data_IF_774195868678
#
_entry.id   IF_774195868678
#
_cell.length_a   1.000
_cell.length_b   1.000
_cell.length_c   1.000
_cell.angle_alpha   90.00
_cell.angle_beta   90.00
_cell.angle_gamma   90.00
#
_symmetry.space_group_name_H-M   'P 1'
#
loop_
_entity.id
_entity.type
_entity.pdbx_description
1 polymer ?
#
# COMPACT_ATOMS: atom_id res chain seq x y z
N UNK A 1 30.58 7.51 -14.66
CA UNK A 1 29.19 6.70 -14.33
C UNK A 1 27.89 6.97 -13.73
N UNK A 2 28.46 7.36 -12.44
CA UNK A 2 27.05 8.30 -11.58
C UNK A 2 26.40 9.03 -12.37
N UNK A 3 27.02 10.36 -12.55
CA UNK A 3 26.46 11.59 -13.55
C UNK A 3 25.75 10.88 -14.55
N UNK A 4 26.10 9.90 -15.14
CA UNK A 4 24.64 9.42 -16.90
C UNK A 4 23.74 8.84 -15.94
N UNK A 5 23.99 8.08 -14.94
CA UNK A 5 23.00 7.48 -14.66
C UNK A 5 21.44 8.21 -14.25
N UNK A 6 22.03 9.29 -13.54
CA UNK A 6 21.50 10.68 -12.71
C UNK A 6 20.82 11.10 -14.11
N UNK A 7 21.56 11.64 -15.31
CA UNK A 7 20.70 12.33 -16.48
C UNK A 7 19.68 11.58 -16.73
N UNK A 8 20.40 10.27 -16.87
CA UNK A 8 18.96 9.27 -17.65
C UNK A 8 18.15 8.75 -16.79
N UNK A 9 18.00 8.97 -15.43
CA UNK A 9 16.86 9.21 -14.22
C UNK A 9 15.76 10.06 -14.63
N UNK A 10 16.79 11.81 -14.90
CA UNK A 10 15.84 12.68 -14.62
C UNK A 10 15.10 13.13 -16.37
N UNK A 11 15.97 12.42 -16.85
CA UNK A 11 15.64 12.35 -18.65
C UNK A 11 13.92 11.24 -18.51
N UNK A 12 14.22 9.90 -18.11
CA UNK A 12 13.26 9.13 -18.36
C UNK A 12 12.08 9.50 -17.49
N UNK A 13 12.18 10.90 -16.19
CA UNK A 13 10.78 10.98 -15.57
C UNK A 13 10.72 12.56 -15.92
N UNK A 14 11.62 13.20 -16.87
CA UNK A 14 11.61 14.83 -17.25
C UNK A 14 9.47 15.22 -17.85
N UNK A 15 8.63 16.25 -17.65
CA UNK A 15 7.44 16.31 -18.23
C UNK A 15 6.60 15.64 -17.19
N UNK A 16 6.44 15.03 -16.04
CA UNK A 16 5.63 14.54 -15.37
C UNK A 16 5.33 14.97 -14.48
N UNK A 17 3.49 15.17 -14.07
CA UNK A 17 3.03 16.43 -13.80
C UNK A 17 3.34 16.34 -12.28
N UNK A 18 3.26 17.13 -11.65
CA UNK A 18 3.86 17.50 -9.96
C UNK A 18 2.73 16.65 -9.45
N UNK A 19 1.22 16.58 -9.07
CA UNK A 19 0.64 15.75 -8.53
C UNK A 19 1.22 14.21 -8.66
N UNK A 20 2.09 13.60 -9.52
CA UNK A 20 2.70 12.24 -9.96
C UNK A 20 3.74 12.52 -8.99
N UNK A 21 4.80 13.31 -8.72
CA UNK A 21 5.69 13.49 -7.85
C UNK A 21 5.40 13.42 -6.19
N UNK A 22 4.31 13.96 -6.17
CA UNK A 22 3.69 14.02 -4.78
C UNK A 22 3.72 12.81 -4.22
N UNK A 23 2.35 12.04 -5.41
CA UNK A 23 2.11 10.58 -4.60
C UNK A 23 2.92 9.71 -4.80
N UNK A 24 4.19 9.90 -5.50
CA UNK A 24 5.44 9.07 -5.46
C UNK A 24 6.46 9.36 -4.27
N UNK A 25 6.28 10.55 -3.84
CA UNK A 25 6.59 11.27 -2.54
C UNK A 25 6.06 10.26 -0.55
N UNK A 26 4.10 10.37 -1.29
CA UNK A 26 3.43 10.31 -0.46
C UNK A 26 3.85 8.26 -0.08
N UNK A 27 3.75 7.83 -1.25
CA UNK A 27 3.99 6.49 -1.52
C UNK A 27 5.34 6.12 -0.62
N UNK A 28 6.46 6.47 -0.75
CA UNK A 28 7.82 6.60 -0.17
C UNK A 28 7.67 6.88 0.90
N UNK A 29 7.34 7.88 1.55
CA UNK A 29 6.90 7.78 3.10
C UNK A 29 6.42 6.42 3.95
N UNK A 30 5.13 6.08 3.01
CA UNK A 30 4.09 5.04 3.57
C UNK A 30 5.10 3.88 3.19
N UNK A 31 5.84 3.65 2.29
CA UNK A 31 6.38 2.21 2.23
C UNK A 31 7.57 2.11 3.03
N UNK A 32 8.44 2.98 3.46
CA UNK A 32 9.61 3.57 4.50
C UNK A 32 9.14 3.14 5.72
N UNK A 33 8.10 3.34 5.73
CA UNK A 33 7.50 3.35 7.45
C UNK A 33 6.92 1.32 7.60
N UNK A 34 6.80 0.73 6.18
CA UNK A 34 6.06 -0.51 6.82
C UNK A 34 7.20 -1.61 7.51
N UNK A 35 7.85 -1.31 8.12
CA UNK A 35 8.96 -2.22 9.35
C UNK A 35 8.27 -3.01 9.97
N UNK A 36 7.04 -2.78 10.29
CA UNK A 36 6.77 -4.00 11.43
C UNK A 36 6.30 -5.11 10.01
N UNK A 37 6.08 -5.59 9.04
CA UNK A 37 5.89 -6.73 8.91
C UNK A 37 6.99 -7.82 8.44
N UNK A 38 8.22 -7.61 7.76
CA UNK A 38 9.30 -8.57 8.25
C UNK A 38 9.78 -8.83 9.19
N UNK A 39 9.44 -7.76 10.51
CA UNK A 39 10.12 -8.36 11.63
C UNK A 39 8.61 -8.83 12.52
N UNK A 40 7.74 -9.06 12.20
CA UNK A 40 6.58 -9.22 13.17
C UNK A 40 6.71 -10.66 13.44
N UNK A 41 6.99 -11.54 12.67
CA UNK A 41 7.31 -13.30 12.81
C UNK A 41 8.32 -12.90 13.94
N UNK A 42 8.95 -12.46 13.90
CA UNK A 42 10.45 -12.81 14.72
C UNK A 42 9.88 -11.55 16.02
N UNK A 43 8.96 -10.91 16.43
CA UNK A 43 8.93 -9.85 17.33
C UNK A 43 7.68 -11.05 18.38
N UNK A 44 7.16 -11.53 17.05
CA UNK A 44 6.04 -12.69 17.92
C UNK A 44 6.65 -14.00 18.76
N UNK A 45 8.28 -13.95 18.03
CA UNK A 45 8.46 -15.41 18.54
C UNK A 45 9.47 -14.97 19.38
N UNK A 46 10.22 -13.81 19.55
CA UNK A 46 11.68 -14.24 20.19
C UNK A 46 11.23 -13.11 21.22
N UNK A 47 9.60 -12.11 21.42
CA UNK A 47 9.66 -11.16 22.30
C UNK A 47 8.53 -11.63 23.21
N UNK A 48 7.30 -11.89 22.08
CA UNK A 48 6.44 -12.27 22.96
C UNK A 48 6.13 -14.03 23.06
N UNK A 49 7.47 -14.91 23.06
CA UNK A 49 7.21 -16.36 23.02
C UNK A 49 6.31 -17.14 22.60
N UNK A 50 5.91 -16.75 21.29
CA UNK A 50 5.01 -17.36 20.57
C UNK A 50 5.54 -18.84 19.86
N UNK A 51 4.99 -20.08 19.67
CA UNK A 51 5.53 -20.56 18.74
C UNK A 51 5.58 -20.40 17.40
N UNK A 52 6.12 -20.71 16.31
CA UNK A 52 6.34 -20.80 14.78
C UNK A 52 4.58 -20.98 14.45
N UNK A 53 4.06 -21.99 14.61
CA UNK A 53 2.85 -22.27 14.83
C UNK A 53 2.06 -21.02 14.77
N UNK A 54 2.13 -20.78 15.97
CA UNK A 54 1.41 -19.33 16.44
C UNK A 54 1.66 -18.06 15.68
N UNK A 55 2.75 -18.14 15.04
CA UNK A 55 3.48 -16.62 14.63
C UNK A 55 3.01 -17.37 12.97
N UNK A 56 2.74 -18.19 12.37
CA UNK A 56 2.56 -18.59 10.88
C UNK A 56 0.97 -18.66 10.94
N UNK A 57 -0.10 -18.74 12.23
CA UNK A 57 -1.38 -18.15 12.08
C UNK A 57 -1.61 -16.45 12.06
N UNK A 58 -0.64 -15.74 12.35
CA UNK A 58 -0.80 -14.41 12.18
C UNK A 58 -0.17 -14.27 11.15
N UNK A 59 0.15 -14.76 10.52
CA UNK A 59 0.62 -14.37 9.12
C UNK A 59 -0.30 -14.81 8.04
N UNK A 60 -1.21 -16.05 8.06
CA UNK A 60 -2.08 -16.14 8.17
C UNK A 60 -3.62 -15.67 8.07
N UNK A 61 -3.54 -15.04 9.09
CA UNK A 61 -4.36 -13.51 9.37
C UNK A 61 -4.49 -12.60 8.45
N UNK A 62 -2.56 -12.01 8.73
CA UNK A 62 -2.24 -10.97 8.25
C UNK A 62 -2.80 -11.37 6.04
N UNK A 63 -2.63 -11.94 5.58
CA UNK A 63 -3.03 -13.25 4.05
C UNK A 63 -4.45 -12.85 3.88
N UNK A 64 -5.41 -13.56 4.71
CA UNK A 64 -6.70 -13.48 4.55
C UNK A 64 -7.20 -11.74 4.31
N UNK A 65 -6.90 -11.15 5.51
CA UNK A 65 -7.43 -9.50 5.73
C UNK A 65 -6.46 -9.03 4.65
N UNK A 66 -5.09 -9.17 3.67
CA UNK A 66 -5.20 -8.53 2.36
C UNK A 66 -5.64 -8.93 1.62
N UNK A 67 -6.42 -9.94 1.29
CA UNK A 67 -7.61 -9.97 -0.06
C UNK A 67 -8.48 -9.42 0.39
N UNK A 68 -9.17 -9.96 1.94
CA UNK A 68 -10.55 -8.92 2.12
C UNK A 68 -10.18 -7.49 1.72
N UNK A 69 -9.06 -7.00 2.76
CA UNK A 69 -9.10 -4.96 2.44
C UNK A 69 -8.68 -5.04 0.62
N UNK A 70 -8.30 -5.90 -0.05
CA UNK A 70 -8.23 -5.53 -1.20
C UNK A 70 -9.15 -5.39 -2.43
N UNK A 71 -10.00 -6.51 -2.12
CA UNK A 71 -11.45 -6.27 -2.56
C UNK A 71 -12.37 -5.37 -2.31
N UNK A 72 -12.62 -5.10 -0.58
CA UNK A 72 -13.18 -4.28 0.39
C UNK A 72 -12.73 -2.81 -0.30
N UNK A 73 -11.49 -2.41 -0.16
CA UNK A 73 -11.09 -1.17 -0.93
C UNK A 73 -11.21 -1.13 -2.45
N UNK A 74 -11.12 -1.84 -3.04
CA UNK A 74 -12.34 -1.50 -4.82
C UNK A 74 -13.46 -0.80 -4.20
N UNK A 75 -14.18 -1.74 -3.65
CA UNK A 75 -15.90 -1.21 -3.58
C UNK A 75 -15.46 0.21 -2.89
N UNK A 76 -14.89 0.10 -2.09
CA UNK A 76 -15.14 1.22 -0.71
C UNK A 76 -14.26 2.77 -1.81
N UNK A 77 -13.18 2.29 -2.91
CA UNK A 77 -12.90 3.35 -3.68
C UNK A 77 -14.05 3.53 -4.73
N UNK A 78 -14.58 3.17 -5.40
CA UNK A 78 -15.87 3.15 -6.70
C UNK A 78 -16.86 4.01 -5.44
N UNK A 79 -17.31 3.64 -4.58
CA UNK A 79 -18.24 4.31 -3.76
C UNK A 79 -17.73 5.42 -3.33
N UNK A 80 -17.00 5.90 -2.22
CA UNK A 80 -16.18 6.83 -1.75
C UNK A 80 -15.25 7.69 -2.31
N UNK A 81 -14.47 7.02 -3.83
CA UNK A 81 -13.49 8.33 -4.12
C UNK A 81 -11.93 7.39 -3.59
N UNK A 82 -11.14 7.20 -4.23
CA UNK A 82 -9.64 6.80 -4.09
C UNK A 82 -9.19 7.85 -3.10
N UNK A 83 -9.42 9.20 -3.25
CA UNK A 83 -8.78 10.28 -2.39
C UNK A 83 -9.30 9.83 -0.72
N UNK A 84 -10.34 10.03 -0.72
CA UNK A 84 -10.72 9.63 0.80
C UNK A 84 -10.64 8.14 1.28
N UNK A 85 -10.73 6.90 0.61
CA UNK A 85 -9.99 5.60 0.68
C UNK A 85 -8.62 5.85 0.96
N UNK A 86 -7.78 6.38 0.40
CA UNK A 86 -6.54 6.47 0.68
C UNK A 86 -6.00 7.00 1.95
N UNK A 87 -6.59 8.33 2.18
CA UNK A 87 -6.57 9.30 3.30
C UNK A 87 -6.55 8.03 4.66
N UNK A 88 -7.62 7.53 4.50
CA UNK A 88 -8.29 7.09 5.79
C UNK A 88 -7.60 5.51 5.88
N UNK A 89 -7.04 5.02 5.26
CA UNK A 89 -6.48 3.42 5.14
C UNK A 89 -4.94 3.97 5.84
N UNK A 90 -4.24 4.98 5.49
CA UNK A 90 -2.93 5.62 5.53
C UNK A 90 -3.48 5.80 7.26
N UNK A 91 -4.08 6.81 7.64
CA UNK A 91 -4.98 6.97 9.12
C UNK A 91 -4.52 6.15 9.99
N UNK A 92 -5.92 5.26 9.67
CA UNK A 92 -6.37 4.18 10.55
C UNK A 92 -5.26 2.92 10.45
N UNK A 93 -4.26 3.07 9.38
CA UNK A 93 -3.59 2.11 9.42
C UNK A 93 -2.32 2.70 10.14
N UNK A 94 -2.20 3.78 10.64
CA UNK A 94 -1.12 4.35 11.43
C UNK A 94 -1.40 4.20 12.70
N UNK A 95 -2.84 4.18 13.42
CA UNK A 95 -3.50 4.07 14.70
C UNK A 95 -3.27 2.36 14.54
N UNK A 96 -3.63 1.75 14.03
CA UNK A 96 -3.67 -0.22 14.01
C UNK A 96 -2.20 -0.59 14.15
N UNK A 97 -1.25 0.16 13.44
CA UNK A 97 0.59 -0.42 13.52
C UNK A 97 0.40 -0.18 15.04
N UNK A 98 0.66 1.20 15.69
CA UNK A 98 0.86 1.54 17.17
C UNK A 98 -0.24 0.82 17.93
N UNK A 99 -1.28 0.75 17.93
CA UNK A 99 -1.79 -0.38 18.70
C UNK A 99 -1.75 -1.83 19.07
N UNK A 100 -0.64 -2.36 18.00
CA UNK A 100 -0.64 -3.45 17.94
C UNK A 100 0.39 -4.08 18.45
N UNK A 101 1.31 -3.38 19.28
CA UNK A 101 2.35 -3.77 20.12
C UNK A 101 1.63 -3.95 21.92
N UNK A 102 0.54 -3.34 21.68
CA UNK A 102 -0.26 -3.80 22.93
C UNK A 102 -1.51 -5.35 23.28
N UNK A 103 -1.09 -5.81 21.99
CA UNK A 103 -1.92 -7.25 21.82
C UNK A 103 -0.54 -8.52 22.22
N UNK A 104 -1.35 -9.02 23.71
CA UNK A 104 -0.18 -10.14 24.31
C UNK A 104 -0.91 -11.14 23.91
N UNK A 105 -2.06 -11.82 23.90
CA UNK A 105 -2.40 -13.20 23.51
C UNK A 105 -1.98 -13.48 22.06
N UNK A 106 -2.16 -14.66 21.15
CA UNK A 106 -2.36 -15.01 20.29
C UNK A 106 -3.36 -15.04 19.36
N UNK A 107 -4.62 -14.72 20.03
CA UNK A 107 -5.98 -14.50 19.39
C UNK A 107 -5.93 -12.84 19.24
N UNK A 108 -5.83 -12.57 20.42
CA UNK A 108 -5.26 -10.52 20.07
C UNK A 108 -5.23 -10.48 18.59
N UNK A 109 -3.74 -11.10 18.61
CA UNK A 109 -2.72 -10.69 17.60
C UNK A 109 -3.21 -10.96 16.38
N UNK A 110 -3.80 -12.25 16.22
CA UNK A 110 -4.58 -12.71 14.94
C UNK A 110 -6.12 -11.81 14.40
N UNK A 111 -6.38 -11.21 15.60
CA UNK A 111 -7.80 -10.39 14.89
C UNK A 111 -7.06 -9.10 15.16
N UNK A 112 -6.41 -8.55 15.47
CA UNK A 112 -5.34 -7.21 15.20
C UNK A 112 -5.07 -7.03 13.61
N UNK A 113 -4.02 -8.07 13.75
CA UNK A 113 -3.23 -8.10 12.07
C UNK A 113 -4.47 -8.37 11.22
N UNK A 114 -5.54 -9.05 11.39
CA UNK A 114 -6.80 -9.28 10.64
C UNK A 114 -7.24 -7.67 9.80
N UNK A 115 -7.42 -7.31 10.96
CA UNK A 115 -7.96 -5.94 11.12
C UNK A 115 -7.26 -4.79 10.76
N UNK A 116 -5.82 -4.94 10.74
CA UNK A 116 -4.95 -4.41 10.47
C UNK A 116 -4.59 -4.50 8.61
N UNK A 117 -4.41 -5.75 8.32
CA UNK A 117 -4.03 -5.78 7.17
C UNK A 117 -5.53 -5.89 5.62
N UNK A 118 -6.40 -6.19 7.03
CA UNK A 118 -7.74 -5.76 5.91
C UNK A 118 -7.97 -3.82 5.49
N UNK A 119 -7.52 -3.06 6.54
CA UNK A 119 -7.49 -1.69 6.25
C UNK A 119 -6.27 -1.21 5.37
N UNK A 120 -5.26 -1.37 5.83
CA UNK A 120 -4.15 -1.56 5.19
C UNK A 120 -4.06 -1.77 3.93
N UNK A 121 -4.36 -2.50 3.23
CA UNK A 121 -4.70 -3.20 1.53
C UNK A 121 -5.68 -3.00 0.86
N UNK A 122 -6.55 -2.50 2.24
CA UNK A 122 -7.73 -1.70 0.94
C UNK A 122 -7.18 -0.26 0.42
N UNK A 123 -6.18 0.37 0.82
CA UNK A 123 -5.10 1.00 0.05
C UNK A 123 -4.42 1.17 -1.37
N UNK A 124 -4.40 -0.55 -2.01
CA UNK A 124 -4.10 -0.97 -3.49
C UNK A 124 -4.92 -0.20 -4.00
N UNK A 125 -6.12 -0.65 -4.03
CA UNK A 125 -7.16 -0.33 -5.50
C UNK A 125 -6.82 1.05 -5.04
N UNK A 126 -7.03 2.00 -4.30
CA UNK A 126 -7.37 3.36 -4.26
C UNK A 126 -5.80 4.34 -4.92
N UNK A 127 -4.95 3.23 -4.53
CA UNK A 127 -3.39 3.59 -4.78
C UNK A 127 -3.62 3.56 -6.80
N UNK A 128 -3.80 2.49 -7.25
CA UNK A 128 -3.85 2.38 -8.32
C UNK A 128 -4.92 3.20 -9.64
N UNK A 129 -5.87 3.59 -8.62
CA UNK A 129 -6.84 4.56 -9.08
C UNK A 129 -6.59 6.27 -9.02
N UNK A 130 -5.62 6.17 -8.15
CA UNK A 130 -4.89 8.29 -7.79
C UNK A 130 -3.86 8.16 -8.87
N UNK A 131 -3.34 7.35 -9.40
CA UNK A 131 -2.04 7.41 -10.35
C UNK A 131 -3.08 7.61 -11.61
N UNK A 132 -4.05 6.74 -11.93
CA UNK A 132 -4.53 6.79 -13.53
C UNK A 132 -5.48 8.15 -13.44
N UNK A 133 -5.85 8.48 -12.27
CA UNK A 133 -7.01 10.31 -11.86
C UNK A 133 -5.93 11.43 -11.97
N UNK A 134 -4.44 10.84 -11.83
CA UNK A 134 -3.87 12.22 -11.61
C UNK A 134 -2.56 12.13 -12.84
N UNK A 135 -2.96 11.15 -13.74
CA UNK A 135 -1.83 10.88 -14.91
C UNK A 135 -2.84 11.44 -16.10
N UNK A 136 -2.00 11.84 -17.58
CA UNK A 136 -2.55 11.81 -18.62
C UNK A 136 -2.26 10.13 -19.40
N UNK A 137 -2.83 10.06 -20.10
CA UNK A 137 -2.61 8.66 -20.71
C UNK A 137 -1.36 8.47 -21.42
N UNK A 138 -1.17 9.71 -22.36
CA UNK A 138 0.80 9.47 -22.66
C UNK A 138 1.87 9.24 -21.95
N UNK A 139 1.46 9.55 -20.53
CA UNK A 139 2.44 9.59 -19.44
C UNK A 139 2.23 8.44 -18.51
N UNK A 140 1.21 7.26 -19.01
CA UNK A 140 0.83 6.80 -17.49
C UNK A 140 2.05 5.55 -17.06
N UNK A 141 2.58 5.15 -18.05
CA UNK A 141 3.37 3.91 -18.16
C UNK A 141 4.46 4.15 -17.36
N UNK A 142 5.08 5.87 -17.40
CA UNK A 142 6.11 6.85 -16.80
C UNK A 142 6.14 6.72 -15.48
N UNK A 143 4.79 7.18 -14.95
CA UNK A 143 4.14 7.56 -14.13
C UNK A 143 3.97 6.39 -13.37
N UNK A 144 3.80 5.52 -13.71
CA UNK A 144 3.28 3.97 -12.88
C UNK A 144 5.06 3.56 -12.27
N UNK A 145 6.01 3.68 -13.24
CA UNK A 145 7.35 3.33 -13.20
C UNK A 145 7.80 3.94 -11.90
N UNK A 146 7.48 5.37 -11.89
CA UNK A 146 8.12 5.63 -11.00
C UNK A 146 7.07 5.76 -9.12
N UNK A 147 6.14 5.50 -9.45
CA UNK A 147 5.48 5.06 -8.46
C UNK A 147 6.12 3.52 -7.82
N UNK A 148 6.15 3.25 -8.91
CA UNK A 148 6.86 1.36 -8.18
C UNK A 148 8.30 1.72 -8.18
N UNK A 149 9.55 3.06 -9.03
CA UNK A 149 10.16 2.86 -8.03
C UNK A 149 10.25 3.67 -6.60
N UNK A 150 9.84 4.14 -6.23
CA UNK A 150 9.24 5.38 -5.00
C UNK A 150 8.96 3.80 -3.66
N UNK A 151 7.95 3.12 -4.05
CA UNK A 151 7.43 1.95 -3.28
C UNK A 151 8.49 1.40 -3.01
N UNK A 152 9.22 0.81 -4.50
CA UNK A 152 10.64 -0.49 -3.87
C UNK A 152 11.53 -0.18 -3.49
N UNK A 153 11.89 1.75 -3.02
CA UNK A 153 12.91 1.95 -2.57
C UNK A 153 12.57 2.18 -0.80
N UNK A 154 11.81 2.40 -1.20
CA UNK A 154 10.62 2.20 0.68
C UNK A 154 10.84 0.67 1.19
N UNK A 155 10.80 -0.04 0.25
CA UNK A 155 10.56 -1.43 0.78
C UNK A 155 12.08 -1.89 1.07
N UNK A 156 12.77 -1.06 0.41
CA UNK A 156 14.27 -0.88 0.37
C UNK A 156 14.85 -0.55 1.80
N UNK A 157 14.90 0.59 2.05
CA UNK A 157 14.66 1.48 3.29
C UNK A 157 14.44 1.06 4.39
N UNK A 158 13.16 0.95 4.46
CA UNK A 158 12.51 0.35 5.39
C UNK A 158 12.51 -0.76 6.53
N UNK A 159 12.72 -1.58 6.16
CA UNK A 159 13.69 -2.81 7.07
C UNK A 159 14.67 -2.48 7.13
N UNK A 160 15.85 -1.91 6.40
CA UNK A 160 17.12 -1.96 7.20
C UNK A 160 17.35 -0.89 8.04
N UNK A 161 16.49 0.41 8.07
CA UNK A 161 16.39 1.23 9.12
C UNK A 161 15.62 0.68 10.47
N UNK A 162 14.78 -0.42 10.07
CA UNK A 162 13.94 -1.57 11.05
C UNK A 162 14.82 -2.30 11.67
N UNK A 163 15.50 -3.10 10.90
CA UNK A 163 16.57 -3.83 11.80
C UNK A 163 17.28 -2.79 12.96
N UNK A 164 17.82 -1.98 12.13
CA UNK A 164 19.00 -1.08 13.32
C UNK A 164 17.74 -0.56 14.01
N UNK A 165 16.62 0.01 14.00
CA UNK A 165 15.84 0.58 14.92
C UNK A 165 16.03 -0.73 16.19
N UNK A 166 15.69 -1.42 15.53
CA UNK A 166 14.94 -3.38 16.34
C UNK A 166 15.99 -3.28 17.30
N UNK A 167 17.77 -2.96 16.70
CA UNK A 167 18.80 -3.63 17.46
C UNK A 167 19.03 -2.81 18.65
N UNK A 168 18.29 -0.85 18.18
CA UNK A 168 19.19 -0.41 19.58
C UNK A 168 18.42 0.42 20.38
N UNK A 169 17.30 0.18 19.77
CA UNK A 169 15.58 0.37 20.89
C UNK A 169 14.85 -0.48 21.40
N UNK A 170 14.87 -1.47 20.62
CA UNK A 170 13.68 -2.83 20.56
C UNK A 170 12.89 -2.68 19.68
N UNK A 171 12.28 -3.78 19.31
CA UNK A 171 11.14 -3.95 18.66
C UNK A 171 10.07 -2.82 18.27
N UNK A 172 9.35 -2.61 19.98
CA UNK A 172 8.27 -1.64 20.12
C UNK A 172 8.09 -0.65 19.12
N UNK A 173 9.81 0.05 18.62
CA UNK A 173 10.11 1.31 18.11
C UNK A 173 9.20 1.21 16.38
N UNK A 174 9.60 0.03 16.18
CA UNK A 174 8.84 -0.27 14.81
C UNK A 174 7.65 -0.01 14.67
N UNK A 175 6.89 -0.64 15.83
CA UNK A 175 5.39 -0.22 15.80
C UNK A 175 4.80 1.32 15.85
N UNK A 176 5.40 2.46 16.61
CA UNK A 176 5.59 3.71 16.69
C UNK A 176 5.76 4.35 15.34
N UNK A 177 7.00 3.33 14.68
CA UNK A 177 7.53 4.61 13.67
C UNK A 177 6.64 4.19 12.38
N UNK A 178 6.51 2.69 12.52
CA UNK A 178 5.14 2.22 11.22
C UNK A 178 3.80 3.03 11.42
N UNK A 179 3.79 3.34 12.68
CA UNK A 179 2.49 4.06 12.79
C UNK A 179 2.14 6.00 12.52
N UNK A 180 3.26 6.45 13.03
CA UNK A 180 3.71 7.77 12.53
C UNK A 180 3.98 7.74 11.26
N UNK A 181 4.65 7.19 10.41
CA UNK A 181 5.36 7.52 9.40
C UNK A 181 3.67 7.49 8.00
N UNK A 182 3.03 5.94 8.73
CA UNK A 182 1.31 5.93 8.15
C UNK A 182 0.86 7.65 8.10
N UNK A 183 0.49 7.55 9.49
CA UNK A 183 -0.35 9.03 9.77
C UNK A 183 0.42 10.17 9.17
N UNK A 184 1.69 10.57 9.00
CA UNK A 184 2.46 11.32 8.26
C UNK A 184 2.15 10.95 6.93
N UNK A 185 2.90 10.44 6.24
CA UNK A 185 1.99 10.01 4.41
C UNK A 185 0.27 10.58 4.56
N UNK A 186 -0.22 10.25 5.34
CA UNK A 186 -2.16 10.68 5.15
C UNK A 186 -1.94 12.16 5.31
N UNK A 187 -1.53 12.88 6.00
CA UNK A 187 -1.61 14.13 6.40
C UNK A 187 -0.60 14.92 5.17
N UNK A 188 0.45 14.38 4.86
CA UNK A 188 0.62 15.00 3.45
C UNK A 188 0.08 14.69 2.58
N UNK A 189 -0.45 13.44 2.13
CA UNK A 189 -1.33 13.31 1.07
C UNK A 189 -2.56 14.30 1.20
N UNK A 190 -3.07 14.49 2.02
CA UNK A 190 -4.19 15.59 2.41
C UNK A 190 -3.45 16.80 2.26
N UNK A 191 -2.34 17.38 2.03
CA UNK A 191 -1.87 19.10 2.48
C UNK A 191 -1.54 18.89 1.00
N UNK A 192 -0.53 18.02 -0.13
CA UNK A 192 -0.06 18.60 -1.09
C UNK A 192 -1.06 17.41 -2.31
N UNK A 193 -1.88 17.14 -2.22
CA UNK A 193 -2.90 16.34 -3.16
C UNK A 193 -4.34 16.99 -3.05
N UNK A 194 -4.75 17.80 -4.39
CA UNK A 194 -6.15 18.47 -4.43
C UNK A 194 -7.05 17.11 -4.79
N UNK A 195 -8.43 16.52 -3.66
CA UNK A 195 -9.10 15.18 -4.40
C UNK A 195 -9.13 15.90 -6.00
N UNK A 196 -9.19 14.77 -6.56
CA UNK A 196 -9.83 14.76 -8.02
C UNK A 196 -10.64 13.47 -8.44
N UNK A 197 -12.03 13.85 -9.23
CA UNK A 197 -12.78 12.69 -9.88
C UNK A 197 -11.76 11.89 -10.77
N UNK A 198 -12.21 10.33 -10.67
CA UNK A 198 -11.79 9.98 -11.92
C UNK A 198 -12.79 10.32 -12.74
N UNK A 199 -11.98 11.44 -14.10
CA UNK A 199 -12.94 11.24 -15.07
C UNK A 199 -13.17 9.54 -15.70
N UNK A 200 -14.56 9.03 -15.63
CA UNK A 200 -14.83 8.18 -16.20
C UNK A 200 -14.24 8.66 -17.84
N UNK A 201 -13.93 7.62 -18.23
CA UNK A 201 -13.10 7.74 -19.72
C UNK A 201 -14.69 7.19 -20.49
N UNK A 202 -15.30 8.11 -21.64
CA UNK A 202 -16.53 7.64 -22.13
C UNK A 202 -15.49 6.41 -22.66
N UNK A 203 -16.20 5.38 -22.20
CA UNK A 203 -16.14 4.00 -23.19
C UNK A 203 -15.90 4.24 -23.90
N UNK A 204 -15.08 4.10 -24.99
CA UNK A 204 -14.81 3.84 -26.18
C UNK A 204 -15.46 2.52 -26.35
N UNK A 205 -16.92 2.63 -26.76
CA UNK A 205 -17.43 2.13 -27.68
C UNK A 205 -16.92 1.32 -28.85
N UNK A 206 -16.03 0.68 -28.98
CA UNK A 206 -15.86 -0.13 -29.87
C UNK A 206 -16.67 -1.46 -29.57
N UNK A 207 -17.90 -1.12 -30.71
CA UNK A 207 -18.49 -2.24 -31.22
C UNK A 207 -18.08 -3.73 -31.02
N UNK A 208 -17.82 -4.14 -29.81
CA UNK A 208 -17.39 -5.35 -29.63
C UNK A 208 -19.14 -6.13 -29.39
N UNK A 209 -19.20 -6.78 -30.70
CA UNK A 209 -20.52 -6.91 -31.04
C UNK A 209 -20.99 -7.73 -29.42
N UNK A 210 -22.28 -7.79 -29.27
CA UNK A 210 -22.37 -8.52 -28.06
C UNK A 210 -22.89 -9.49 -27.61
N UNK A 211 -22.33 -10.49 -29.09
CA UNK A 211 -22.62 -11.95 -29.31
C UNK A 211 -21.54 -12.58 -28.71
N UNK A 212 -20.53 -12.06 -27.82
CA UNK A 212 -19.36 -12.99 -27.08
C UNK A 212 -19.38 -12.10 -25.74
N UNK A 213 -20.35 -11.94 -24.94
CA UNK A 213 -20.79 -11.14 -23.88
C UNK A 213 -19.56 -11.46 -22.90
N UNK A 214 -18.23 -10.85 -22.25
CA UNK A 214 -17.61 -10.80 -21.44
C UNK A 214 -18.21 -11.81 -19.91
N UNK A 215 -18.14 -12.73 -20.47
CA UNK A 215 -19.16 -13.43 -18.81
C UNK A 215 -18.02 -13.65 -17.87
N UNK A 216 -18.68 -13.14 -16.11
CA UNK A 216 -18.28 -13.11 -15.23
C UNK A 216 -16.57 -13.71 -15.23
N UNK A 217 -15.53 -12.89 -14.93
CA UNK A 217 -14.68 -13.37 -14.91
C UNK A 217 -14.11 -15.07 -14.08
N UNK A 218 -15.03 -15.00 -13.03
CA UNK A 218 -15.29 -16.12 -12.60
C UNK A 218 -15.42 -17.41 -13.05
N UNK A 219 -16.02 -17.25 -14.96
CA UNK A 219 -16.46 -18.43 -15.76
C UNK A 219 -15.56 -18.59 -17.11
N UNK A 220 -14.13 -17.87 -16.93
CA UNK A 220 -12.84 -17.64 -17.94
C UNK A 220 -12.33 -18.87 -17.44
N UNK A 221 -12.52 -20.18 -18.12
CA UNK A 221 -11.56 -21.07 -17.19
C UNK A 221 -9.91 -20.92 -17.72
N UNK A 222 -9.19 -20.50 -18.85
CA UNK A 222 -8.60 -19.73 -19.23
C UNK A 222 -7.56 -18.24 -18.65
N UNK A 223 -8.64 -17.39 -17.92
CA UNK A 223 -8.58 -16.87 -16.89
C UNK A 223 -7.99 -17.14 -15.58
N UNK A 224 -8.73 -18.38 -15.09
CA UNK A 224 -8.57 -19.00 -13.82
C UNK A 224 -7.18 -20.41 -13.43
N UNK A 225 -7.14 -21.03 -14.82
CA UNK A 225 -6.16 -22.08 -15.05
C UNK A 225 -4.64 -21.60 -16.23
#
# INVERSE_FOLDING_TARGET
>A
MIARTISLYKKSFAGLSRPVWLLSLVMFINRSGTMVLPFLTIYLTTKLGFSLEQAGWAMTAFGVGSVAGSFLGGKLTDRFGFYEVQFWTLFLGGILFTLLQFMKTPMEVYLMVLLMSTVVEAFRPASMTSVAAYTKAENRTRSFSLLRLAINLGWSAGPAVGGWLAMKYGYFTLFYVDGFTCIAAALVFRAVLAPKKVEKMEAVEEEVSDDEGFGSPWKDRRYLF
#
